data_IF_230168536659
#
_entry.id   IF_230168536659
#
_cell.length_a   1.000
_cell.length_b   1.000
_cell.length_c   1.000
_cell.angle_alpha   90.00
_cell.angle_beta   90.00
_cell.angle_gamma   90.00
#
_symmetry.space_group_name_H-M   'P 1'
#
loop_
_entity.id
_entity.type
_entity.pdbx_description
1 polymer ?
#
# COMPACT_ATOMS: atom_id res chain seq x y z
N UNK A 1 14.56 -4.90 10.16
CA UNK A 1 14.35 -3.37 9.38
C UNK A 1 12.96 -3.44 9.77
N UNK A 2 11.85 -4.11 9.70
CA UNK A 2 10.22 -4.28 10.28
C UNK A 2 10.37 -4.44 12.02
N UNK A 3 11.18 -5.25 12.74
CA UNK A 3 11.54 -4.81 13.85
C UNK A 3 11.56 -3.37 14.36
N UNK A 4 12.33 -2.98 13.70
CA UNK A 4 13.02 -1.08 13.95
C UNK A 4 11.81 -0.57 13.83
N UNK A 5 10.76 -0.70 13.03
CA UNK A 5 9.28 -0.56 12.47
C UNK A 5 8.34 -0.13 14.01
N UNK A 6 8.30 -1.68 13.99
CA UNK A 6 7.62 -1.98 15.68
C UNK A 6 7.98 -1.54 16.62
N UNK A 7 9.30 -1.66 17.04
CA UNK A 7 9.91 -0.84 17.92
C UNK A 7 9.62 0.92 17.97
N UNK A 8 9.43 1.68 17.13
CA UNK A 8 8.65 2.38 16.99
C UNK A 8 7.55 3.00 17.00
N UNK A 9 6.59 2.14 16.48
CA UNK A 9 5.29 1.96 17.18
C UNK A 9 4.73 1.62 18.39
N UNK A 10 5.51 1.33 19.44
CA UNK A 10 5.46 0.54 20.63
C UNK A 10 4.86 -0.48 20.76
N UNK A 11 5.46 -1.56 19.50
CA UNK A 11 4.95 -2.99 19.25
C UNK A 11 6.27 -3.92 19.74
N UNK A 12 7.36 -3.62 20.97
CA UNK A 12 8.19 -4.32 21.37
C UNK A 12 7.99 -5.27 21.63
N UNK A 13 8.99 -6.61 20.93
CA UNK A 13 8.61 -8.28 21.69
C UNK A 13 7.83 -8.61 20.59
N UNK A 14 7.43 -7.88 19.75
CA UNK A 14 6.71 -8.73 18.38
C UNK A 14 7.69 -8.81 17.11
N UNK A 15 7.77 -10.36 16.55
CA UNK A 15 8.36 -10.49 15.49
C UNK A 15 7.22 -9.91 14.40
N UNK A 16 7.64 -9.33 13.52
CA UNK A 16 6.94 -8.99 12.05
C UNK A 16 6.58 -10.61 11.23
N UNK A 17 5.39 -10.78 11.90
CA UNK A 17 4.56 -12.10 10.83
C UNK A 17 3.20 -11.63 9.75
N UNK A 18 3.21 -10.53 9.84
CA UNK A 18 1.67 -10.32 9.58
C UNK A 18 0.79 -9.99 10.49
N UNK A 19 1.40 -10.06 11.56
CA UNK A 19 0.58 -9.14 12.79
C UNK A 19 0.46 -8.12 13.31
N UNK A 20 1.80 -7.47 12.98
CA UNK A 20 1.55 -5.77 13.37
C UNK A 20 0.52 -5.22 12.51
N UNK A 21 -0.18 -5.58 11.34
CA UNK A 21 -0.43 -4.94 10.59
C UNK A 21 -2.56 -5.20 11.05
N UNK A 22 -2.72 -6.53 11.75
CA UNK A 22 -4.11 -6.68 12.58
C UNK A 22 -3.98 -6.55 13.62
N UNK A 23 -2.80 -6.00 14.55
CA UNK A 23 -2.71 -5.03 15.88
C UNK A 23 -3.07 -3.39 15.87
N UNK A 24 -2.58 -2.76 14.29
CA UNK A 24 -2.97 -1.70 13.82
C UNK A 24 -4.36 -1.80 13.69
N UNK A 25 -4.81 -2.44 12.94
CA UNK A 25 -6.09 -2.85 12.95
C UNK A 25 -7.05 -2.78 14.06
N UNK A 26 -6.62 -3.83 14.82
CA UNK A 26 -6.94 -3.95 16.37
C UNK A 26 -6.95 -2.74 17.52
N UNK A 27 -5.94 -2.22 17.61
CA UNK A 27 -5.84 -0.68 18.47
C UNK A 27 -6.60 0.57 17.84
N UNK A 28 -7.28 0.47 16.74
CA UNK A 28 -8.09 1.88 16.39
C UNK A 28 -9.46 1.73 17.19
N UNK A 29 -9.85 0.81 18.42
CA UNK A 29 -11.01 0.80 19.42
C UNK A 29 -12.18 0.54 18.77
N UNK A 30 -13.06 1.01 19.69
CA UNK A 30 -14.22 1.30 19.27
C UNK A 30 -14.45 2.64 17.97
N UNK A 31 -15.02 2.07 16.94
CA UNK A 31 -14.83 3.48 15.84
C UNK A 31 -16.12 3.98 16.07
N UNK A 32 -17.09 3.55 16.86
CA UNK A 32 -18.40 4.68 17.55
C UNK A 32 -17.91 6.39 17.25
N UNK A 33 -17.09 5.89 18.46
CA UNK A 33 -17.28 7.79 18.99
C UNK A 33 -16.29 7.91 18.06
N UNK A 34 -15.32 8.01 16.70
CA UNK A 34 -14.40 8.34 16.26
C UNK A 34 -14.86 8.56 15.09
N UNK A 35 -16.13 7.94 14.61
CA UNK A 35 -17.31 8.18 13.65
C UNK A 35 -17.92 9.58 14.11
N UNK A 36 -18.68 9.45 15.27
CA UNK A 36 -18.91 10.83 15.70
C UNK A 36 -18.33 11.70 15.68
N UNK A 37 -16.88 11.76 16.43
CA UNK A 37 -16.19 12.93 16.42
C UNK A 37 -15.81 13.42 14.88
N UNK A 38 -15.72 12.33 13.80
CA UNK A 38 -15.41 12.93 12.21
C UNK A 38 -16.86 13.52 11.85
N UNK A 39 -17.86 12.92 12.38
CA UNK A 39 -18.89 13.56 11.50
C UNK A 39 -19.21 14.92 12.40
N UNK A 40 -18.72 15.17 12.87
CA UNK A 40 -19.02 16.31 14.12
C UNK A 40 -18.20 17.47 13.26
N UNK A 41 -16.97 17.00 13.20
CA UNK A 41 -15.73 17.50 12.62
C UNK A 41 -15.92 17.93 11.06
N UNK A 42 -16.72 17.01 10.43
CA UNK A 42 -16.56 16.99 8.75
C UNK A 42 -17.87 18.04 8.44
N UNK A 43 -18.79 17.86 9.85
CA UNK A 43 -19.99 18.88 9.20
C UNK A 43 -20.48 20.38 9.53
N UNK A 44 -18.45 20.55 10.61
CA UNK A 44 -18.22 21.86 11.08
C UNK A 44 -17.52 22.60 9.36
N UNK A 45 -17.35 22.22 8.40
CA UNK A 45 -16.87 22.74 7.62
C UNK A 45 -17.69 21.88 6.25
N UNK A 46 -18.80 22.08 6.82
CA UNK A 46 -19.58 21.87 5.56
C UNK A 46 -20.10 21.12 4.99
N UNK A 47 -19.59 19.50 5.26
CA UNK A 47 -20.25 18.47 4.22
C UNK A 47 -21.38 17.66 4.58
N UNK A 48 -21.96 16.89 3.72
CA UNK A 48 -23.17 16.00 4.10
C UNK A 48 -23.11 15.06 4.02
N UNK A 49 -23.58 14.33 4.73
CA UNK A 49 -23.75 12.77 4.96
C UNK A 49 -25.04 12.13 4.34
N UNK A 50 -24.80 10.80 3.76
CA UNK A 50 -23.32 10.00 3.57
C UNK A 50 -22.20 10.71 2.54
N UNK A 51 -21.37 10.67 2.81
CA UNK A 51 -19.81 11.24 1.89
C UNK A 51 -19.92 9.62 1.13
N UNK A 52 -20.22 10.00 -0.20
CA UNK A 52 -19.60 9.34 -1.47
C UNK A 52 -18.42 9.15 -1.79
N UNK A 53 -17.95 7.99 -1.68
CA UNK A 53 -16.18 7.07 -2.14
C UNK A 53 -16.33 6.34 -3.58
N UNK A 54 -15.80 7.20 -4.59
CA UNK A 54 -15.51 6.48 -5.88
C UNK A 54 -14.11 5.33 -5.93
N UNK A 55 -14.72 4.63 -6.02
CA UNK A 55 -14.07 3.00 -6.20
C UNK A 55 -14.08 2.73 -7.87
N UNK A 56 -13.40 2.42 -8.55
CA UNK A 56 -12.98 2.26 -10.28
C UNK A 56 -12.49 0.80 -9.91
N UNK A 57 -13.28 -0.15 -10.90
CA UNK A 57 -12.82 -1.43 -11.30
C UNK A 57 -12.47 -1.61 -13.22
N UNK A 58 -11.85 -2.75 -13.44
CA UNK A 58 -11.67 -2.97 -15.11
C UNK A 58 -13.31 -3.20 -15.11
N UNK A 59 -14.43 -2.77 -16.23
CA UNK A 59 -15.24 -3.23 -16.66
C UNK A 59 -15.27 -4.53 -17.23
N UNK A 60 -15.98 -5.65 -17.36
CA UNK A 60 -15.95 -7.18 -17.06
C UNK A 60 -15.36 -7.90 -16.93
N UNK A 61 -14.42 -7.68 -15.64
CA UNK A 61 -13.56 -7.96 -14.59
C UNK A 61 -14.11 -8.49 -13.36
N UNK A 62 -14.71 -10.22 -13.55
CA UNK A 62 -15.50 -10.89 -12.14
C UNK A 62 -14.67 -10.47 -11.44
N UNK A 63 -13.70 -10.67 -10.94
CA UNK A 63 -12.66 -11.27 -9.81
C UNK A 63 -12.14 -9.72 -9.25
N UNK A 64 -12.61 -8.22 -9.72
CA UNK A 64 -12.72 -7.34 -9.66
C UNK A 64 -13.82 -6.46 -9.23
N UNK A 65 -14.93 -7.50 -9.75
CA UNK A 65 -16.37 -6.94 -9.15
C UNK A 65 -16.45 -7.76 -7.77
N UNK A 66 -16.04 -9.11 -7.48
CA UNK A 66 -15.79 -10.13 -6.37
C UNK A 66 -15.29 -9.06 -5.26
N UNK A 67 -14.43 -8.44 -5.66
CA UNK A 67 -13.99 -7.68 -4.32
C UNK A 67 -14.06 -6.57 -4.00
N UNK A 68 -14.66 -5.94 -5.11
CA UNK A 68 -15.43 -4.61 -4.80
C UNK A 68 -16.72 -4.88 -3.86
N UNK A 69 -17.31 -5.85 -3.99
CA UNK A 69 -18.71 -6.04 -3.51
C UNK A 69 -18.21 -6.60 -2.52
N UNK A 70 -16.76 -7.34 -1.86
CA UNK A 70 -16.67 -7.44 -0.47
C UNK A 70 -16.39 -6.20 0.56
N UNK A 71 -15.61 -5.44 -0.49
CA UNK A 71 -14.97 -4.02 -0.25
C UNK A 71 -15.72 -2.97 0.73
N UNK A 72 -17.05 -3.07 -0.16
CA UNK A 72 -18.21 -2.34 -0.16
C UNK A 72 -19.28 -2.73 0.92
N UNK A 73 -19.10 -4.14 1.35
CA UNK A 73 -19.68 -4.98 2.77
C UNK A 73 -18.84 -4.43 3.88
N UNK A 74 -17.50 -4.56 3.66
CA UNK A 74 -16.95 -3.89 4.77
C UNK A 74 -16.91 -2.37 5.24
N UNK A 75 -17.10 -1.86 4.19
CA UNK A 75 -17.69 0.01 4.33
C UNK A 75 -18.87 -0.24 5.36
N UNK A 76 -20.00 -0.97 4.61
CA UNK A 76 -21.10 -0.47 5.20
C UNK A 76 -21.42 -0.98 6.86
N UNK A 77 -20.36 -2.04 6.76
CA UNK A 77 -20.10 -2.74 8.25
C UNK A 77 -19.51 -1.94 8.82
N UNK A 78 -18.29 -1.74 8.86
CA UNK A 78 -17.54 -0.15 9.61
C UNK A 78 -17.98 0.50 9.60
N UNK A 79 -18.82 1.76 8.71
CA UNK A 79 -18.73 2.69 9.20
C UNK A 79 -20.29 2.90 8.84
N UNK A 80 -21.43 2.42 8.64
CA UNK A 80 -23.03 2.68 8.35
C UNK A 80 -23.24 3.38 6.80
N UNK A 81 -23.88 3.25 6.40
CA UNK A 81 -24.70 3.39 5.14
C UNK A 81 -24.88 4.87 5.26
N UNK A 82 -25.14 5.56 6.63
CA UNK A 82 -25.18 7.00 7.08
C UNK A 82 -23.90 7.51 6.95
N UNK A 83 -22.86 7.37 7.21
CA UNK A 83 -21.47 8.12 6.68
C UNK A 83 -20.74 7.94 5.70
N UNK A 84 -20.37 7.05 5.20
CA UNK A 84 -19.40 6.49 4.28
C UNK A 84 -20.04 5.52 3.25
N UNK A 85 -20.52 5.81 2.27
CA UNK A 85 -20.78 4.97 1.02
C UNK A 85 -19.64 4.93 -0.04
N UNK A 86 -19.49 3.62 -0.71
CA UNK A 86 -18.66 2.99 -1.74
C UNK A 86 -19.41 3.04 -3.33
N UNK A 87 -19.08 3.94 -4.07
CA UNK A 87 -19.81 3.97 -5.15
C UNK A 87 -18.58 3.17 -6.08
N UNK A 88 -19.06 2.33 -6.61
CA UNK A 88 -18.17 1.04 -7.59
C UNK A 88 -18.81 1.41 -8.55
N UNK A 89 -17.61 2.27 -9.61
CA UNK A 89 -17.59 2.48 -11.10
C UNK A 89 -16.55 1.89 -11.29
N UNK A 90 -16.85 2.03 -13.09
CA UNK A 90 -15.89 1.03 -13.87
C UNK A 90 -15.02 2.27 -14.89
N UNK A 91 -13.76 1.04 -15.12
CA UNK A 91 -12.93 2.35 -16.96
C UNK A 91 -13.16 0.81 -17.65
N UNK A 92 -12.39 1.54 -18.59
CA UNK A 92 -12.35 0.23 -20.00
C UNK A 92 -10.78 -0.30 -19.96
N UNK A 93 -9.99 0.66 -19.97
CA UNK A 93 -8.76 -0.01 -20.40
C UNK A 93 -7.71 0.23 -19.04
N UNK A 94 -7.30 1.28 -18.89
CA UNK A 94 -6.64 2.08 -18.38
C UNK A 94 -6.96 2.69 -17.09
N UNK A 95 -6.45 2.65 -15.87
CA UNK A 95 -6.69 3.10 -14.31
C UNK A 95 -5.99 4.78 -14.76
N UNK A 96 -5.39 4.35 -15.43
CA UNK A 96 -3.78 5.21 -14.87
C UNK A 96 -4.80 6.55 -16.05
N UNK A 97 -4.90 6.28 -17.27
CA UNK A 97 -5.20 7.26 -17.91
C UNK A 97 -7.24 7.95 -17.98
N UNK A 98 -7.85 7.13 -17.03
CA UNK A 98 -9.34 7.11 -17.62
C UNK A 98 -9.39 7.74 -16.16
N UNK A 99 -8.75 7.24 -15.22
CA UNK A 99 -9.12 7.52 -13.94
C UNK A 99 -7.88 8.12 -13.14
N UNK A 100 -7.12 7.52 -12.69
CA UNK A 100 -6.35 8.64 -11.83
C UNK A 100 -6.03 9.59 -12.41
N UNK A 101 -5.50 9.99 -13.85
CA UNK A 101 -4.69 11.19 -14.32
C UNK A 101 -5.92 12.07 -14.24
N UNK A 102 -7.47 12.02 -14.66
CA UNK A 102 -8.05 13.25 -14.13
C UNK A 102 -8.85 12.98 -12.69
N UNK A 103 -8.21 12.16 -11.75
CA UNK A 103 -8.75 12.29 -10.32
C UNK A 103 -10.03 12.07 -10.20
N UNK A 104 -10.58 11.08 -10.75
CA UNK A 104 -12.04 10.82 -10.69
C UNK A 104 -11.83 9.93 -9.38
N UNK A 105 -10.94 8.89 -8.74
CA UNK A 105 -11.09 8.12 -7.61
C UNK A 105 -11.13 9.43 -6.11
N UNK A 106 -12.10 8.54 -5.15
CA UNK A 106 -11.43 8.85 -3.58
C UNK A 106 -10.30 8.39 -3.14
N UNK A 107 -10.16 6.95 -3.55
CA UNK A 107 -8.73 6.25 -3.42
C UNK A 107 -8.82 5.48 -4.67
N UNK A 108 -7.35 4.61 -4.72
CA UNK A 108 -6.88 3.35 -5.51
C UNK A 108 -6.18 2.50 -5.05
N UNK A 109 -6.21 1.21 -5.39
CA UNK A 109 -5.44 0.00 -4.75
C UNK A 109 -4.38 0.23 -5.77
N UNK A 110 -3.75 0.20 -5.01
CA UNK A 110 -1.72 0.25 -6.27
C UNK A 110 -0.88 -0.96 -5.40
N UNK A 111 0.18 -0.85 -6.17
CA UNK A 111 1.46 -1.68 -5.72
C UNK A 111 2.83 -1.26 -6.28
N UNK A 112 3.41 -1.21 -5.67
CA UNK A 112 5.07 -0.78 -5.91
C UNK A 112 6.10 -2.20 -5.25
N UNK A 113 6.87 -1.96 -6.55
CA UNK A 113 7.78 -3.34 -6.79
C UNK A 113 9.03 -2.55 -6.05
N UNK A 114 10.04 -2.90 -5.54
CA UNK A 114 11.05 -2.26 -5.51
C UNK A 114 12.48 -1.97 -6.54
N UNK A 115 12.63 -1.03 -6.46
CA UNK A 115 14.01 -1.11 -7.66
C UNK A 115 15.38 -1.26 -7.19
N UNK A 116 15.32 -1.24 -5.76
CA UNK A 116 16.87 -1.63 -5.54
C UNK A 116 16.21 -1.82 -3.50
N UNK A 117 17.61 -2.51 -2.81
CA UNK A 117 17.20 -2.70 -1.35
C UNK A 117 17.14 -2.02 -0.31
N UNK A 118 16.23 -0.63 -0.04
CA UNK A 118 16.78 0.52 0.33
C UNK A 118 14.92 0.84 0.87
N UNK A 119 14.93 0.94 2.12
CA UNK A 119 13.73 1.85 2.56
C UNK A 119 13.40 2.98 1.78
N UNK A 120 13.79 3.87 1.61
CA UNK A 120 13.87 4.98 0.71
C UNK A 120 13.41 4.77 -0.61
N UNK A 121 13.37 3.35 -1.38
CA UNK A 121 12.63 3.30 -2.87
C UNK A 121 11.13 2.90 -2.45
N UNK A 122 10.44 2.66 -1.35
CA UNK A 122 9.09 3.46 -0.96
C UNK A 122 8.50 4.10 -0.33
N UNK A 123 9.25 4.94 0.44
CA UNK A 123 8.79 5.85 1.45
C UNK A 123 8.95 7.24 0.48
N UNK A 124 10.07 7.35 -0.19
CA UNK A 124 10.21 8.11 -1.35
C UNK A 124 8.99 8.63 -2.17
N UNK A 125 7.94 7.68 -2.55
CA UNK A 125 7.06 8.10 -3.33
C UNK A 125 5.99 8.51 -2.89
N UNK A 126 6.04 8.87 -1.16
CA UNK A 126 5.03 9.87 -1.00
C UNK A 126 5.27 10.67 -0.19
N UNK A 127 6.57 11.45 -0.74
CA UNK A 127 7.03 12.83 0.11
C UNK A 127 6.55 13.76 -0.47
N UNK A 128 6.33 14.96 -0.30
CA UNK A 128 6.40 16.39 -1.09
C UNK A 128 7.11 16.86 -1.07
N UNK A 129 7.44 17.93 -2.34
CA UNK A 129 8.29 19.06 -2.36
C UNK A 129 8.89 18.17 -3.28
N UNK A 130 8.92 16.92 -3.88
CA UNK A 130 9.83 15.95 -4.82
C UNK A 130 8.93 15.56 -6.19
N UNK A 131 9.46 15.85 -7.32
CA UNK A 131 8.18 15.76 -8.35
C UNK A 131 9.10 14.11 -8.91
N UNK A 132 9.92 13.95 -8.40
CA UNK A 132 10.02 12.21 -8.29
C UNK A 132 9.10 11.42 -7.59
N UNK A 133 8.11 11.93 -6.37
CA UNK A 133 7.42 11.26 -5.73
C UNK A 133 6.14 10.67 -6.42
N UNK A 134 6.18 9.50 -6.52
CA UNK A 134 4.88 9.10 -8.04
C UNK A 134 4.05 9.17 -7.28
N UNK A 135 3.60 8.45 -5.94
CA UNK A 135 2.71 8.68 -5.58
C UNK A 135 2.18 10.27 -5.17
N UNK A 136 2.47 11.25 -4.31
CA UNK A 136 2.15 12.08 -4.26
C UNK A 136 1.71 13.18 -5.47
N UNK A 137 2.86 12.95 -6.50
CA UNK A 137 2.51 13.44 -7.90
C UNK A 137 1.22 13.13 -8.56
N UNK A 138 1.37 11.84 -9.16
CA UNK A 138 0.31 11.06 -10.01
C UNK A 138 -0.85 10.37 -9.29
N UNK A 139 -0.88 9.81 -8.11
CA UNK A 139 -2.30 9.46 -7.50
C UNK A 139 -2.98 9.88 -6.50
N UNK A 140 -2.34 10.89 -5.99
CA UNK A 140 -3.10 11.65 -5.14
C UNK A 140 -3.17 13.27 -5.47
N UNK A 141 -4.03 13.86 -4.48
CA UNK A 141 -3.76 15.12 -5.17
C UNK A 141 -3.58 16.29 -3.96
N UNK A 142 -2.60 15.71 -2.79
CA UNK A 142 -1.25 16.23 -2.50
C UNK A 142 -0.22 17.16 -2.82
N UNK A 143 0.27 16.92 -3.54
CA UNK A 143 1.32 17.68 -4.29
C UNK A 143 0.57 18.86 -4.81
N UNK A 144 -0.59 18.98 -5.77
CA UNK A 144 -1.22 19.86 -5.77
C UNK A 144 -1.81 20.95 -4.98
N UNK A 145 -2.46 19.91 -3.92
CA UNK A 145 -2.49 21.00 -2.36
C UNK A 145 -1.70 21.94 -1.69
N UNK A 146 -0.59 21.31 -1.81
CA UNK A 146 1.13 21.46 -1.20
C UNK A 146 1.66 22.89 -1.82
N UNK A 147 1.45 22.70 -3.22
CA UNK A 147 2.01 24.09 -4.12
C UNK A 147 1.02 25.03 -4.38
N UNK A 148 -0.17 25.13 -4.31
CA UNK A 148 -0.92 25.64 -4.31
C UNK A 148 -1.70 26.08 -2.90
N UNK A 149 -1.32 25.79 -1.95
CA UNK A 149 -1.62 26.17 -0.68
C UNK A 149 -2.83 25.46 -0.16
N UNK A 150 -2.46 25.33 1.13
CA UNK A 150 -4.06 24.18 1.32
C UNK A 150 -4.74 24.97 1.83
N UNK A 151 -6.08 24.93 1.89
CA UNK A 151 -7.28 25.47 2.51
C UNK A 151 -7.33 25.40 4.00
N UNK A 152 -8.32 25.80 4.84
CA UNK A 152 -7.93 26.08 6.42
C UNK A 152 -8.04 24.49 6.83
N UNK A 153 -8.70 23.37 6.05
CA UNK A 153 -8.87 21.85 6.50
C UNK A 153 -8.20 20.92 6.11
N UNK A 154 -7.16 21.90 5.31
CA UNK A 154 -5.96 20.59 5.18
C UNK A 154 -4.92 20.59 5.18
N UNK A 155 -4.76 21.75 6.23
CA UNK A 155 -3.51 22.42 6.91
C UNK A 155 -2.99 21.09 8.03
N UNK A 156 -3.78 20.81 8.66
CA UNK A 156 -2.72 19.33 9.42
C UNK A 156 -2.73 18.09 8.10
N UNK A 157 -3.76 17.72 7.64
CA UNK A 157 -2.78 17.11 6.21
C UNK A 157 -1.48 17.35 5.39
N UNK A 158 -1.22 18.55 5.41
CA UNK A 158 -0.12 19.07 4.49
C UNK A 158 0.89 19.04 6.06
N UNK A 159 0.65 19.60 6.69
CA UNK A 159 2.01 19.53 8.01
C UNK A 159 2.27 17.54 8.17
N UNK A 160 1.13 17.28 8.14
CA UNK A 160 1.47 15.39 8.16
C UNK A 160 2.49 15.11 7.34
N UNK A 161 2.43 15.19 6.09
CA UNK A 161 2.69 14.87 4.52
C UNK A 161 4.81 15.70 4.96
N UNK A 162 4.49 17.36 5.74
CA UNK A 162 5.77 17.93 5.22
C UNK A 162 6.55 17.31 6.67
N UNK A 163 6.00 16.67 7.79
CA UNK A 163 7.18 16.06 8.86
C UNK A 163 7.35 14.80 8.15
N UNK A 164 6.47 13.92 8.30
CA UNK A 164 7.18 12.58 7.13
C UNK A 164 7.69 13.08 5.80
N UNK A 165 7.72 14.08 4.92
CA UNK A 165 9.30 14.09 3.93
C UNK A 165 10.78 14.63 5.35
N UNK A 166 10.48 15.41 5.83
CA UNK A 166 11.44 15.60 6.48
C UNK A 166 12.31 14.22 7.75
N UNK A 167 11.44 13.78 7.86
CA UNK A 167 11.80 12.53 8.05
C UNK A 167 12.84 11.64 7.45
N UNK A 168 11.84 11.30 5.94
CA UNK A 168 12.55 10.88 5.34
C UNK A 168 13.86 11.05 5.01
N UNK A 169 13.75 12.49 4.46
CA UNK A 169 15.22 13.53 3.87
C UNK A 169 16.11 13.04 5.21
N UNK A 170 16.09 12.87 6.95
CA UNK A 170 16.91 12.29 7.47
C UNK A 170 17.46 11.56 7.63
N UNK A 171 16.92 10.41 6.96
CA UNK A 171 17.40 8.84 6.68
C UNK A 171 17.99 8.99 5.32
N UNK A 172 17.85 9.62 4.34
CA UNK A 172 18.55 10.24 3.58
C UNK A 172 19.35 10.66 3.22
N UNK A 173 19.92 11.14 4.49
CA UNK A 173 20.73 12.21 4.44
C UNK A 173 22.53 10.99 5.06
N UNK A 174 21.88 9.98 5.39
CA UNK A 174 22.32 8.89 6.22
C UNK A 174 23.36 8.20 5.09
N UNK A 175 24.61 8.16 4.69
CA UNK A 175 25.14 7.19 3.76
C UNK A 175 25.86 6.39 4.20
N UNK A 176 27.01 6.41 5.23
CA UNK A 176 27.79 5.84 5.98
C UNK A 176 27.46 4.98 6.88
N UNK A 177 26.17 5.10 7.50
CA UNK A 177 25.93 4.26 9.05
C UNK A 177 24.61 3.64 8.11
N UNK A 178 24.57 2.21 7.83
CA UNK A 178 23.30 1.56 7.69
C UNK A 178 22.39 1.03 8.82
N UNK A 179 23.06 1.06 9.85
CA UNK A 179 22.16 0.58 10.96
C UNK A 179 21.01 2.03 11.33
N UNK A 180 22.18 3.12 11.77
CA UNK A 180 21.42 4.39 11.63
C UNK A 180 20.64 5.16 10.82
N UNK A 181 21.05 4.83 9.19
CA UNK A 181 20.24 4.74 8.07
C UNK A 181 18.80 4.24 8.37
N UNK A 182 19.02 2.94 8.57
CA UNK A 182 17.77 2.17 8.88
C UNK A 182 16.36 2.52 10.09
N UNK A 183 17.15 2.82 10.84
CA UNK A 183 16.59 3.73 12.53
C UNK A 183 15.68 4.83 12.08
N UNK A 184 16.34 5.26 11.54
CA UNK A 184 15.64 6.48 10.99
C UNK A 184 14.79 6.40 9.57
N UNK A 185 14.97 5.99 8.89
CA UNK A 185 13.71 5.34 7.85
C UNK A 185 12.29 4.51 8.67
N UNK A 186 12.98 3.85 9.52
CA UNK A 186 11.81 2.83 10.50
C UNK A 186 11.07 3.95 11.03
N UNK A 187 11.76 5.04 11.77
CA UNK A 187 10.87 6.20 12.43
C UNK A 187 10.01 7.02 11.49
N UNK A 188 10.47 7.30 10.51
CA UNK A 188 9.62 7.79 9.46
C UNK A 188 8.69 6.70 8.58
N UNK A 189 8.60 5.49 8.92
CA UNK A 189 7.50 4.26 8.16
C UNK A 189 6.79 4.47 9.65
N UNK A 190 6.97 4.29 10.44
CA UNK A 190 6.18 4.37 11.72
C UNK A 190 5.32 5.85 11.90
N UNK A 191 5.89 6.65 11.83
CA UNK A 191 4.97 7.82 11.58
C UNK A 191 4.19 7.79 10.91
N UNK A 192 4.16 7.34 9.53
CA UNK A 192 3.65 7.29 7.78
C UNK A 192 1.94 6.72 8.92
N UNK A 193 2.52 4.99 9.13
CA UNK A 193 1.38 4.35 9.58
C UNK A 193 0.13 5.11 10.62
N UNK A 194 0.99 5.34 11.49
CA UNK A 194 0.27 6.14 12.37
C UNK A 194 -0.66 6.85 11.90
N UNK A 195 -0.02 7.96 11.02
CA UNK A 195 -0.83 8.80 10.33
C UNK A 195 -1.55 8.50 9.51
N UNK A 196 -1.63 7.09 8.97
CA UNK A 196 -2.64 6.43 8.14
C UNK A 196 -2.64 6.89 6.25
N UNK A 197 -1.18 7.74 6.14
CA UNK A 197 -1.50 8.73 4.63
C UNK A 197 -1.00 7.64 3.83
N UNK A 198 -1.34 6.46 4.13
CA UNK A 198 -1.22 5.11 3.14
C UNK A 198 -1.48 3.88 4.03
N UNK A 199 -2.22 2.89 3.43
CA UNK A 199 -3.26 2.10 4.04
C UNK A 199 -2.75 0.44 3.51
N UNK A 200 -1.11 0.22 4.31
CA UNK A 200 -0.87 -1.17 3.69
C UNK A 200 -1.88 -2.17 3.36
N UNK A 201 -2.25 -3.16 2.10
CA UNK A 201 -3.09 -4.39 2.16
C UNK A 201 -2.39 -5.66 2.18
N UNK A 202 -1.89 -5.67 1.49
CA UNK A 202 -1.50 -6.90 1.17
C UNK A 202 -0.01 -6.99 0.80
N UNK A 203 0.95 -7.73 0.76
CA UNK A 203 2.11 -8.60 -0.29
C UNK A 203 1.63 -9.42 -1.27
N UNK A 204 1.96 -9.04 -2.81
CA UNK A 204 1.49 -9.60 -3.73
C UNK A 204 2.73 -10.72 -3.72
N UNK A 205 2.22 -11.85 -4.01
CA UNK A 205 3.36 -13.40 -4.12
C UNK A 205 2.87 -14.15 -5.27
N UNK A 206 3.80 -13.93 -6.05
CA UNK A 206 3.44 -14.84 -7.20
C UNK A 206 3.85 -16.45 -7.15
N UNK A 207 3.44 -17.50 -7.43
CA UNK A 207 3.87 -18.71 -7.33
C UNK A 207 3.56 -19.26 -8.84
N UNK A 208 4.88 -19.70 -9.51
CA UNK A 208 4.40 -20.72 -10.58
C UNK A 208 5.18 -21.74 -11.14
N UNK A 209 4.91 -23.07 -11.64
CA UNK A 209 5.79 -24.05 -11.86
C UNK A 209 6.26 -23.83 -13.22
N UNK A 210 7.77 -24.39 -13.38
CA UNK A 210 8.16 -23.93 -14.47
C UNK A 210 9.24 -24.80 -15.16
N UNK A 211 9.61 -25.23 -16.26
CA UNK A 211 10.66 -26.16 -16.88
C UNK A 211 12.18 -25.50 -16.66
N UNK A 212 12.12 -24.40 -16.67
CA UNK A 212 13.31 -23.83 -16.34
C UNK A 212 13.92 -24.61 -15.23
N UNK A 213 15.82 -24.76 -15.34
CA UNK A 213 16.36 -24.92 -14.66
C UNK A 213 16.52 -24.26 -13.12
N UNK A 214 16.47 -24.48 -12.01
CA UNK A 214 16.60 -23.58 -11.44
C UNK A 214 17.87 -23.26 -11.03
N UNK A 215 18.69 -23.72 -11.21
CA UNK A 215 19.98 -23.29 -11.21
C UNK A 215 21.11 -21.98 -12.40
N UNK A 216 20.20 -22.41 -13.12
CA UNK A 216 20.47 -21.36 -14.57
C UNK A 216 19.47 -19.96 -14.32
N UNK A 217 18.59 -19.94 -13.49
CA UNK A 217 17.89 -18.99 -12.93
C UNK A 217 18.66 -17.62 -12.31
N UNK A 218 18.91 -16.49 -12.87
CA UNK A 218 19.73 -15.65 -12.04
C UNK A 218 18.73 -14.82 -12.47
N UNK A 219 17.86 -14.31 -11.02
CA UNK A 219 16.83 -13.22 -10.72
C UNK A 219 17.69 -12.36 -10.12
N UNK A 220 17.42 -11.07 -10.71
CA UNK A 220 17.25 -9.63 -9.96
C UNK A 220 16.48 -9.49 -8.57
N UNK A 221 16.99 -9.20 -7.59
CA UNK A 221 16.47 -9.16 -6.29
C UNK A 221 15.47 -8.48 -6.41
N UNK A 222 15.59 -6.89 -7.37
CA UNK A 222 14.95 -6.06 -7.71
C UNK A 222 14.70 -5.55 -9.07
N UNK A 223 14.09 -4.53 -9.29
CA UNK A 223 13.58 -3.80 -10.48
C UNK A 223 12.44 -4.35 -11.04
N UNK A 224 11.79 -4.11 -12.05
CA UNK A 224 10.97 -4.45 -13.09
C UNK A 224 10.69 -5.94 -13.66
N UNK A 225 12.52 -6.14 -14.10
CA UNK A 225 12.60 -7.28 -14.86
C UNK A 225 13.11 -8.05 -13.81
N UNK A 226 12.43 -8.97 -13.23
CA UNK A 226 13.34 -9.76 -11.96
C UNK A 226 13.70 -10.72 -12.41
N UNK A 227 13.58 -11.31 -13.71
CA UNK A 227 14.13 -12.31 -14.54
C UNK A 227 15.09 -12.05 -15.87
N UNK A 228 16.75 -12.23 -15.71
CA UNK A 228 16.99 -12.57 -16.65
C UNK A 228 17.29 -13.79 -16.96
N UNK A 229 16.80 -14.00 -18.59
CA UNK A 229 16.44 -14.94 -19.03
C UNK A 229 17.17 -15.06 -20.04
N UNK A 230 18.23 -14.51 -20.37
CA UNK A 230 19.75 -14.66 -21.13
C UNK A 230 20.55 -15.87 -20.95
N UNK A 231 20.37 -16.95 -19.52
CA UNK A 231 20.98 -17.98 -19.15
C UNK A 231 20.14 -19.26 -18.74
N UNK A 232 18.69 -18.63 -19.06
CA UNK A 232 18.26 -19.92 -18.38
C UNK A 232 18.24 -21.20 -19.56
N UNK A 233 18.28 -22.20 -18.74
CA UNK A 233 17.92 -23.59 -19.13
C UNK A 233 17.09 -24.11 -19.26
N UNK A 234 16.27 -25.10 -20.44
CA UNK A 234 14.68 -26.08 -19.94
C UNK A 234 14.48 -26.84 -19.53
N UNK A 235 14.06 -27.34 -19.00
CA UNK A 235 13.82 -28.88 -19.37
C UNK A 235 12.77 -29.77 -20.16
N UNK A 236 12.60 -30.45 -20.86
CA UNK A 236 11.49 -31.34 -21.06
C UNK A 236 11.15 -32.57 -20.28
N UNK A 237 11.80 -32.62 -19.44
CA UNK A 237 11.44 -33.89 -18.15
C UNK A 237 10.38 -33.20 -17.75
N UNK A 238 8.86 -33.75 -17.39
CA UNK A 238 7.95 -33.43 -16.98
C UNK A 238 7.90 -33.17 -15.13
N UNK A 239 7.69 -32.73 -14.80
CA UNK A 239 7.67 -32.75 -12.95
C UNK A 239 7.20 -34.32 -12.62
N UNK A 240 7.74 -34.83 -11.70
CA UNK A 240 7.14 -36.08 -10.93
C UNK A 240 5.61 -35.98 -10.31
N UNK A 241 5.37 -36.43 -10.06
CA UNK A 241 4.01 -36.57 -9.23
C UNK A 241 4.35 -36.37 -7.82
N UNK A 242 5.17 -36.73 -7.57
CA UNK A 242 5.47 -36.51 -5.81
C UNK A 242 6.32 -34.81 -5.97
N UNK A 243 6.66 -34.21 -7.09
CA UNK A 243 7.58 -32.63 -7.17
C UNK A 243 5.87 -31.59 -7.47
N UNK A 244 4.90 -32.38 -8.02
CA UNK A 244 3.60 -31.81 -7.96
C UNK A 244 3.15 -31.80 -7.14
N UNK A 245 2.86 -33.01 -6.40
CA UNK A 245 1.82 -32.67 -4.75
C UNK A 245 2.94 -31.76 -3.78
N UNK A 246 3.83 -32.08 -3.68
CA UNK A 246 4.73 -31.32 -3.03
C UNK A 246 4.30 -29.59 -2.82
N UNK A 247 4.21 -29.04 -4.42
CA UNK A 247 4.14 -27.85 -4.97
C UNK A 247 2.44 -27.65 -4.32
N UNK A 248 1.79 -28.27 -4.83
CA UNK A 248 0.35 -28.07 -4.54
C UNK A 248 0.01 -28.00 -3.09
N UNK A 249 0.49 -28.79 -2.32
CA UNK A 249 0.92 -29.18 -0.72
C UNK A 249 1.02 -27.86 -0.20
N UNK A 250 2.15 -26.87 -0.59
CA UNK A 250 2.78 -25.54 -0.56
C UNK A 250 1.91 -24.32 -0.94
N UNK A 251 1.20 -25.09 -1.78
CA UNK A 251 0.14 -23.43 -2.55
C UNK A 251 -1.18 -23.70 -1.64
N UNK A 252 -1.77 -25.04 -1.35
CA UNK A 252 -3.07 -24.61 0.11
C UNK A 252 -2.39 -24.30 1.11
N UNK A 253 -1.26 -24.45 1.64
CA UNK A 253 -1.00 -24.27 2.99
C UNK A 253 -0.65 -22.74 2.63
N UNK A 254 -0.02 -21.68 1.61
CA UNK A 254 0.36 -20.52 1.56
C UNK A 254 -1.49 -19.72 1.54
N UNK A 255 -2.17 -20.42 1.09
CA UNK A 255 -3.34 -19.85 0.92
C UNK A 255 -4.50 -19.79 1.83
N UNK A 256 -4.07 -20.71 2.79
CA UNK A 256 -4.43 -20.75 4.22
C UNK A 256 -4.51 -20.47 5.31
N UNK A 257 -3.52 -19.58 5.07
CA UNK A 257 -2.81 -18.50 6.00
C UNK A 257 -3.04 -17.36 5.97
#
# INVERSE_FOLDING_TARGET
YTNLVAKEMGLDGETYDGKTMKRLRANNGDITELKKQAMEELSAIGVTFPVHCSYYILAGSTSALDSATVLKQCFTDSFGDDFIVLDVNTFVSSTMKEVVAPKLQSFVHMGWGADFGDPINFLTQIIVHDDNAYYSCNMTNIAGIVNNGPASYQKDLVAAYEKFTDLVNEGRAIVDDTDARYAAFAKAEAYFLDENLIFPTVYDITWCLTHVNEYSKINAMYGPCNYKAVNWETSEEAYTTEQYDAFAAAFDAATQA
#
